data_IF_383814248841
#
_entry.id   IF_383814248841
#
_cell.length_a   1.000
_cell.length_b   1.000
_cell.length_c   1.000
_cell.angle_alpha   90.00
_cell.angle_beta   90.00
_cell.angle_gamma   90.00
#
_symmetry.space_group_name_H-M   'P 1'
#
loop_
_entity.id
_entity.type
_entity.pdbx_description
1 polymer ?
#
# COMPACT_ATOMS: atom_id res chain seq x y z
N UNK A 1 1.38 10.77 -1.01
CA UNK A 1 2.14 9.75 -0.12
C UNK A 1 1.50 8.21 0.09
N UNK A 2 2.34 7.56 -0.59
CA UNK A 2 1.65 5.91 0.65
C UNK A 2 2.69 5.41 1.38
N UNK A 3 1.88 4.80 2.41
CA UNK A 3 2.66 3.98 3.10
C UNK A 3 1.78 2.83 3.52
N UNK A 4 2.89 1.70 3.61
CA UNK A 4 2.63 0.61 4.04
C UNK A 4 2.60 0.71 5.48
N UNK A 5 2.09 -0.95 6.38
CA UNK A 5 1.73 -0.80 7.58
C UNK A 5 1.60 -2.72 7.84
N UNK A 6 2.14 -2.77 9.42
CA UNK A 6 1.92 -3.90 10.04
C UNK A 6 0.58 -4.30 9.99
N UNK A 7 -0.66 -3.35 10.31
CA UNK A 7 -1.91 -3.68 9.90
C UNK A 7 -2.51 -4.40 9.31
N UNK A 8 -1.93 -4.57 7.80
CA UNK A 8 -2.06 -4.98 6.99
C UNK A 8 -2.93 -4.16 5.84
N UNK A 9 -2.47 -2.66 5.74
CA UNK A 9 -3.16 -2.24 5.41
C UNK A 9 -2.06 -0.92 4.39
N UNK A 10 -2.95 -0.49 3.11
CA UNK A 10 -2.11 0.79 2.67
C UNK A 10 -2.64 1.62 2.41
N UNK A 11 -2.18 3.05 2.94
CA UNK A 11 -2.73 4.65 3.59
C UNK A 11 -2.09 5.32 2.18
N UNK A 12 -2.72 6.77 1.49
CA UNK A 12 -2.69 7.43 0.85
C UNK A 12 -2.87 8.55 1.49
N UNK A 13 -1.89 9.23 1.11
CA UNK A 13 -1.86 10.97 2.36
C UNK A 13 -1.57 12.13 1.16
N UNK A 14 -2.75 12.91 1.74
CA UNK A 14 -2.27 14.30 1.10
C UNK A 14 -1.77 15.26 2.28
N UNK A 15 -0.21 15.22 1.14
CA UNK A 15 0.96 15.99 2.45
C UNK A 15 0.63 17.76 2.70
N UNK A 16 -0.08 17.88 1.48
CA UNK A 16 -0.31 19.33 1.83
C UNK A 16 -1.05 20.06 2.89
N UNK A 17 -2.37 19.03 3.24
CA UNK A 17 -3.05 18.58 4.27
C UNK A 17 -3.15 18.20 5.53
N UNK A 18 -2.32 17.21 5.39
CA UNK A 18 -1.78 16.34 6.25
C UNK A 18 -2.99 15.39 6.97
N UNK A 19 -3.78 14.98 5.88
CA UNK A 19 -4.72 14.12 5.76
C UNK A 19 -4.10 12.59 5.25
N UNK A 20 -4.90 12.12 5.83
CA UNK A 20 -5.41 10.59 4.73
C UNK A 20 -6.25 11.08 3.68
N UNK A 21 -6.13 10.44 2.46
CA UNK A 21 -7.09 10.53 1.77
C UNK A 21 -7.99 9.08 1.11
N UNK A 22 -6.93 7.61 1.28
CA UNK A 22 -7.56 6.78 1.33
C UNK A 22 -6.86 5.63 1.68
N UNK A 23 -7.42 4.60 2.75
CA UNK A 23 -7.15 3.75 3.59
C UNK A 23 -7.55 2.12 2.79
N UNK A 24 -6.95 1.43 2.09
CA UNK A 24 -6.87 -0.03 1.51
C UNK A 24 -6.66 -1.17 2.64
N UNK A 25 -7.52 -1.79 2.54
CA UNK A 25 -7.45 -2.60 3.53
C UNK A 25 -6.93 -4.22 2.83
N UNK A 26 -6.46 -5.35 3.34
CA UNK A 26 -6.28 -6.86 2.85
C UNK A 26 -5.00 -6.66 1.75
N UNK A 27 -4.51 -5.87 1.75
CA UNK A 27 -3.39 -5.47 0.52
C UNK A 27 -2.27 -6.49 0.88
N UNK A 28 -2.03 -7.09 1.94
CA UNK A 28 -1.40 -8.53 2.25
C UNK A 28 -2.63 -9.67 3.31
N UNK A 29 -2.40 -10.28 3.16
CA UNK A 29 -2.81 -11.25 4.35
C UNK A 29 -1.66 -11.43 5.76
N UNK A 30 -0.75 -10.78 5.47
CA UNK A 30 -0.03 -10.37 6.61
C UNK A 30 0.54 -9.07 6.54
N UNK A 31 2.04 -8.83 6.92
CA UNK A 31 2.43 -7.40 7.38
C UNK A 31 2.57 -7.07 5.99
N UNK A 32 2.72 -5.36 5.96
CA UNK A 32 2.80 -4.93 4.47
C UNK A 32 4.48 -4.59 4.60
N UNK A 33 5.89 -4.96 4.13
CA UNK A 33 7.00 -4.44 4.39
C UNK A 33 7.23 -3.18 2.91
N UNK A 34 6.79 -3.24 1.95
CA UNK A 34 6.58 -2.74 1.07
C UNK A 34 5.71 -1.68 0.25
N UNK A 35 6.23 -0.72 -0.38
CA UNK A 35 4.82 -0.32 -1.33
C UNK A 35 5.90 0.53 -2.67
N UNK A 36 5.88 0.38 -3.66
CA UNK A 36 5.71 1.22 -4.88
C UNK A 36 4.39 1.33 -5.88
N UNK A 37 4.82 2.59 -6.39
CA UNK A 37 3.82 3.43 -7.22
C UNK A 37 4.08 3.56 -8.46
N UNK A 38 3.54 3.48 -9.46
CA UNK A 38 3.86 3.46 -10.81
C UNK A 38 4.23 4.55 -10.73
N UNK A 39 5.05 5.17 -11.96
CA UNK A 39 5.22 6.44 -12.21
C UNK A 39 4.07 7.33 -13.00
N UNK A 40 3.49 6.95 -13.05
CA UNK A 40 1.85 7.23 -13.61
C UNK A 40 0.95 7.07 -12.88
N UNK A 41 1.05 6.97 -11.61
CA UNK A 41 0.28 7.00 -10.74
C UNK A 41 -0.88 5.98 -10.67
N UNK A 42 -1.17 5.31 -11.77
CA UNK A 42 -1.89 4.31 -11.72
C UNK A 42 -2.13 3.13 -11.09
N UNK A 43 -1.11 2.74 -10.24
CA UNK A 43 -0.71 1.49 -9.59
C UNK A 43 0.23 1.69 -8.63
N UNK A 44 -0.18 0.76 -7.62
CA UNK A 44 0.24 0.58 -6.30
C UNK A 44 0.51 -1.33 -6.43
N UNK A 45 2.05 -1.35 -5.68
CA UNK A 45 2.34 -2.55 -5.75
C UNK A 45 2.86 -2.46 -4.47
N UNK A 46 2.08 -3.72 -3.46
CA UNK A 46 2.23 -3.93 -2.14
C UNK A 46 3.24 -5.53 -1.86
N UNK A 47 4.38 -5.59 -1.14
CA UNK A 47 4.99 -6.71 -1.01
C UNK A 47 4.77 -6.56 0.55
N UNK A 48 4.38 -8.14 1.32
CA UNK A 48 4.14 -8.28 2.17
C UNK A 48 3.64 -9.71 2.17
N UNK A 49 4.29 -10.17 3.67
CA UNK A 49 4.54 -11.27 4.20
C UNK A 49 4.88 -11.89 5.61
N UNK A 50 5.27 -13.07 5.94
CA UNK A 50 5.76 -13.33 7.07
C UNK A 50 7.21 -14.06 6.60
N UNK A 51 8.01 -14.86 7.69
CA UNK A 51 9.31 -14.94 7.83
C UNK A 51 9.82 -16.11 6.78
N UNK A 52 8.62 -16.52 6.09
CA UNK A 52 9.06 -17.63 4.86
C UNK A 52 7.77 -17.66 3.96
N UNK A 53 6.96 -17.09 3.99
CA UNK A 53 6.07 -16.24 2.85
C UNK A 53 6.07 -15.00 2.28
N UNK A 54 6.14 -15.01 1.19
CA UNK A 54 6.34 -13.55 0.27
C UNK A 54 5.18 -13.36 -0.90
N UNK A 55 4.25 -12.54 -0.28
CA UNK A 55 3.15 -11.94 -1.31
C UNK A 55 3.57 -10.77 -2.25
N UNK A 56 2.75 -10.62 -3.12
CA UNK A 56 3.08 -9.34 -3.97
C UNK A 56 1.62 -9.30 -4.72
N UNK A 57 0.59 -8.25 -4.23
CA UNK A 57 -0.55 -7.52 -5.07
C UNK A 57 -0.12 -6.19 -5.68
N UNK A 58 -1.03 -5.88 -6.63
CA UNK A 58 -1.18 -5.14 -7.49
C UNK A 58 -2.51 -5.25 -7.13
N UNK A 59 -2.43 -3.74 -6.84
CA UNK A 59 -3.80 -2.86 -7.00
C UNK A 59 -4.16 -1.61 -7.69
N UNK A 60 -5.07 -1.70 -9.15
CA UNK A 60 -5.33 -0.87 -9.89
C UNK A 60 -7.03 -0.07 -9.12
N UNK A 61 -6.36 1.52 -8.48
CA UNK A 61 -7.32 2.17 -8.65
C UNK A 61 -6.70 3.26 -7.75
N UNK A 62 -5.92 3.92 -8.45
CA UNK A 62 -5.92 5.54 -8.05
C UNK A 62 -6.79 6.54 -8.73
N UNK A 63 -8.00 7.20 -9.10
CA UNK A 63 -8.69 8.16 -9.17
C UNK A 63 -8.79 9.20 -8.53
#
# INVERSE_FOLDING_TARGET
MISGSEDQTARQWDLKEGKEIEEVRDVCEKVVWAVAVSRDSRWVVTGGGDGNYVELKVENRMH
#
